data_IF_892148643768
#
_entry.id   IF_892148643768
#
_cell.length_a   1.000
_cell.length_b   1.000
_cell.length_c   1.000
_cell.angle_alpha   90.00
_cell.angle_beta   90.00
_cell.angle_gamma   90.00
#
_symmetry.space_group_name_H-M   'P 1'
#
loop_
_entity.id
_entity.type
_entity.pdbx_description
1 polymer ?
#
# COMPACT_ATOMS: atom_id res chain seq x y z
N UNK A 1 -18.94 11.60 -53.39
CA UNK A 1 -18.92 9.77 -52.75
C UNK A 1 -18.18 9.40 -52.55
N UNK A 2 -16.75 9.96 -53.61
CA UNK A 2 -15.90 9.17 -53.50
C UNK A 2 -14.91 9.92 -52.41
N UNK A 3 -14.23 10.90 -51.99
CA UNK A 3 -14.29 12.19 -50.46
C UNK A 3 -14.38 10.67 -49.71
N UNK A 4 -15.40 10.83 -48.97
CA UNK A 4 -15.95 9.65 -48.20
C UNK A 4 -15.11 8.06 -48.22
N UNK A 5 -15.13 7.11 -49.12
CA UNK A 5 -14.88 6.44 -49.47
C UNK A 5 -13.17 6.22 -49.20
N UNK A 6 -12.54 7.24 -49.76
CA UNK A 6 -11.04 7.55 -49.19
C UNK A 6 -11.10 7.57 -47.90
N UNK A 7 -11.69 8.62 -47.35
CA UNK A 7 -11.71 8.98 -45.84
C UNK A 7 -11.33 7.63 -44.60
N UNK A 8 -12.76 6.90 -45.26
CA UNK A 8 -13.28 5.72 -44.49
C UNK A 8 -12.09 4.72 -44.43
N UNK A 9 -11.27 4.59 -45.86
CA UNK A 9 -10.63 3.36 -46.29
C UNK A 9 -9.18 3.89 -45.17
N UNK A 10 -8.94 4.93 -45.33
CA UNK A 10 -7.78 5.72 -44.05
C UNK A 10 -7.83 5.43 -42.84
N UNK A 11 -9.05 5.96 -42.32
CA UNK A 11 -9.49 5.28 -41.18
C UNK A 11 -9.43 4.51 -40.49
N UNK A 12 -9.99 3.11 -41.45
CA UNK A 12 -9.58 1.69 -41.16
C UNK A 12 -8.29 1.08 -40.80
N UNK A 13 -7.35 1.56 -42.33
CA UNK A 13 -5.68 0.76 -41.89
C UNK A 13 -5.25 2.16 -40.95
N UNK A 14 -5.81 2.77 -40.42
CA UNK A 14 -5.44 3.40 -39.13
C UNK A 14 -6.04 2.53 -37.66
N UNK A 15 -7.33 2.25 -37.75
CA UNK A 15 -7.71 1.78 -36.72
C UNK A 15 -6.86 0.28 -36.91
N UNK A 16 -6.45 -0.42 -37.82
CA UNK A 16 -6.43 -1.75 -38.04
C UNK A 16 -4.28 -1.55 -37.82
N UNK A 17 -4.44 -0.56 -37.72
CA UNK A 17 -2.35 -0.13 -37.49
C UNK A 17 -2.42 -0.30 -35.85
N UNK A 18 -3.27 0.60 -35.11
CA UNK A 18 -3.50 0.66 -33.66
C UNK A 18 -3.73 -0.72 -33.32
N UNK A 19 -4.17 -1.46 -34.03
CA UNK A 19 -4.77 -2.78 -33.47
C UNK A 19 -3.85 -3.66 -33.25
N UNK A 20 -2.93 -3.58 -34.22
CA UNK A 20 -1.43 -3.96 -34.57
C UNK A 20 -0.60 -4.07 -33.77
N UNK A 21 -0.27 -2.60 -33.51
CA UNK A 21 0.49 -1.95 -32.31
C UNK A 21 -0.05 -2.60 -30.90
N UNK A 22 -1.10 -2.95 -30.98
CA UNK A 22 -1.59 -3.00 -29.34
C UNK A 22 -1.45 -4.61 -29.66
N UNK A 23 -1.86 -5.43 -30.37
CA UNK A 23 -1.68 -6.56 -30.01
C UNK A 23 -0.42 -7.07 -30.22
N UNK A 24 0.90 -6.44 -30.84
CA UNK A 24 2.09 -6.85 -30.22
C UNK A 24 2.31 -5.79 -28.92
N UNK A 25 2.17 -5.34 -28.40
CA UNK A 25 2.71 -4.69 -27.19
C UNK A 25 1.86 -5.77 -26.19
N UNK A 26 0.60 -6.08 -26.22
CA UNK A 26 0.04 -7.03 -25.29
C UNK A 26 1.21 -8.43 -25.62
N UNK A 27 1.03 -8.92 -26.44
CA UNK A 27 1.75 -10.03 -26.94
C UNK A 27 3.27 -10.57 -26.24
N UNK A 28 4.29 -9.24 -26.49
CA UNK A 28 5.24 -8.90 -25.52
C UNK A 28 5.35 -8.76 -24.43
N UNK A 29 4.07 -7.94 -23.84
CA UNK A 29 4.16 -7.62 -22.74
C UNK A 29 3.72 -9.27 -21.78
N UNK A 30 3.16 -9.92 -22.23
CA UNK A 30 2.19 -11.34 -21.71
C UNK A 30 2.91 -12.42 -21.69
N UNK A 31 3.77 -12.23 -23.07
CA UNK A 31 4.38 -13.88 -23.25
C UNK A 31 5.60 -13.18 -23.33
N UNK A 32 6.22 -12.38 -24.51
CA UNK A 32 7.41 -13.00 -24.89
C UNK A 32 8.47 -12.17 -23.69
N UNK A 33 8.50 -10.74 -23.06
CA UNK A 33 9.17 -10.60 -22.50
C UNK A 33 9.46 -11.35 -20.72
N UNK A 34 8.21 -11.80 -20.32
CA UNK A 34 8.15 -12.77 -19.41
C UNK A 34 9.41 -13.94 -19.60
N UNK A 35 8.83 -14.68 -20.74
CA UNK A 35 9.92 -15.59 -21.14
C UNK A 35 11.37 -15.67 -21.55
N UNK A 36 11.41 -14.70 -22.04
CA UNK A 36 13.22 -13.75 -22.05
C UNK A 36 14.03 -13.53 -20.72
N UNK A 37 12.38 -13.09 -20.28
CA UNK A 37 13.38 -12.86 -18.52
C UNK A 37 13.31 -13.62 -17.67
N UNK A 38 12.73 -14.71 -17.83
CA UNK A 38 13.03 -16.16 -17.54
C UNK A 38 14.48 -16.61 -17.84
N UNK A 39 14.43 -17.10 -18.54
CA UNK A 39 15.62 -17.36 -19.84
C UNK A 39 16.97 -16.77 -18.89
N UNK A 40 17.47 -15.25 -18.88
CA UNK A 40 17.89 -14.49 -18.09
C UNK A 40 18.23 -14.52 -16.61
N UNK A 41 17.27 -15.25 -16.13
CA UNK A 41 17.25 -15.08 -14.50
C UNK A 41 17.64 -16.43 -14.45
N UNK A 42 17.43 -17.58 -15.10
CA UNK A 42 17.92 -18.97 -15.04
C UNK A 42 19.64 -18.80 -15.23
N UNK A 43 20.28 -18.12 -16.49
CA UNK A 43 21.43 -18.05 -16.39
C UNK A 43 22.33 -17.17 -16.02
N UNK A 44 21.51 -16.40 -14.86
CA UNK A 44 22.23 -15.94 -13.37
C UNK A 44 22.31 -17.09 -12.82
N UNK A 45 21.82 -17.97 -12.57
CA UNK A 45 21.64 -18.85 -11.01
C UNK A 45 20.65 -18.59 -10.28
N UNK A 46 19.32 -18.06 -11.22
CA UNK A 46 18.11 -18.03 -10.03
C UNK A 46 17.37 -19.16 -10.31
N UNK A 47 16.85 -19.97 -9.65
CA UNK A 47 15.39 -20.29 -9.35
C UNK A 47 14.15 -20.39 -8.86
N UNK A 48 13.37 -20.61 -10.12
CA UNK A 48 11.97 -20.80 -9.72
C UNK A 48 10.84 -21.18 -10.95
N UNK A 49 9.66 -21.30 -10.55
CA UNK A 49 8.37 -21.83 -11.11
C UNK A 49 8.54 -20.75 -12.65
N UNK A 50 8.46 -22.27 -14.00
CA UNK A 50 8.51 -21.66 -14.99
C UNK A 50 7.06 -21.00 -15.32
N UNK A 51 7.37 -19.62 -16.21
CA UNK A 51 6.21 -18.63 -16.11
C UNK A 51 4.50 -19.15 -16.91
N UNK A 52 3.76 -19.05 -16.11
CA UNK A 52 2.37 -19.60 -16.30
C UNK A 52 1.76 -18.04 -17.27
N UNK A 53 0.92 -18.24 -18.23
CA UNK A 53 0.31 -17.01 -19.30
C UNK A 53 -0.31 -16.59 -18.13
N UNK A 54 -0.47 -15.07 -18.40
CA UNK A 54 -1.30 -14.00 -17.57
C UNK A 54 -0.85 -13.88 -15.40
N UNK A 55 -1.27 -15.37 -15.12
CA UNK A 55 -1.40 -15.39 -13.74
C UNK A 55 -0.15 -15.83 -13.02
N UNK A 56 1.02 -15.95 -13.25
CA UNK A 56 2.21 -16.51 -12.95
C UNK A 56 1.78 -17.18 -11.86
N UNK A 57 2.30 -17.20 -10.29
CA UNK A 57 2.06 -17.79 -9.58
C UNK A 57 1.09 -17.62 -8.50
N UNK A 58 0.00 -16.14 -8.86
CA UNK A 58 -0.83 -15.51 -7.89
C UNK A 58 -2.30 -16.43 -7.37
N UNK A 59 -2.25 -17.61 -8.58
CA UNK A 59 -3.36 -18.02 -8.22
C UNK A 59 -2.85 -19.73 -7.00
N UNK A 60 -1.68 -19.91 -6.81
CA UNK A 60 -0.95 -20.47 -5.68
C UNK A 60 -1.03 -19.81 -4.70
N UNK A 61 0.14 -18.57 -4.92
CA UNK A 61 0.01 -17.67 -3.76
C UNK A 61 -0.78 -17.50 -2.69
N UNK A 62 -2.52 -17.52 -3.47
CA UNK A 62 -3.59 -16.99 -3.26
C UNK A 62 -4.68 -18.37 -2.94
N UNK A 63 -4.26 -19.50 -2.75
CA UNK A 63 -4.61 -20.66 -2.69
C UNK A 63 -4.06 -21.34 -1.19
N UNK A 64 -3.14 -21.37 -1.24
CA UNK A 64 -2.08 -21.63 -0.14
C UNK A 64 -2.22 -20.52 1.03
N UNK A 65 -2.22 -19.29 0.82
CA UNK A 65 -2.52 -18.23 1.80
C UNK A 65 -4.02 -18.86 2.34
N UNK A 66 -5.17 -18.74 1.40
CA UNK A 66 -6.54 -19.19 1.69
C UNK A 66 -6.89 -20.41 2.76
N UNK A 67 -5.48 -21.82 2.05
CA UNK A 67 -5.96 -22.67 3.22
C UNK A 67 -5.14 -22.75 4.52
N UNK A 68 -3.71 -21.66 4.42
CA UNK A 68 -3.26 -21.84 5.59
C UNK A 68 -3.89 -21.03 6.64
N UNK A 69 -4.43 -19.80 6.68
CA UNK A 69 -5.51 -19.01 7.15
C UNK A 69 -6.91 -20.01 7.83
N UNK A 70 -6.97 -20.90 7.03
CA UNK A 70 -8.24 -21.70 7.70
C UNK A 70 -7.65 -22.78 8.77
N UNK A 71 -6.73 -22.95 9.19
CA UNK A 71 -5.85 -23.36 10.14
C UNK A 71 -5.36 -22.65 11.32
N UNK A 72 -5.65 -23.11 12.45
CA UNK A 72 -4.92 -22.47 13.59
C UNK A 72 -3.27 -22.31 13.40
N UNK A 73 -2.54 -21.10 13.53
CA UNK A 73 -1.00 -21.59 13.83
C UNK A 73 -0.54 -21.57 15.06
N UNK A 74 0.05 -22.98 15.30
CA UNK A 74 0.96 -23.12 16.96
C UNK A 74 1.81 -22.21 17.15
N UNK A 75 1.98 -22.23 18.39
CA UNK A 75 2.91 -21.36 19.06
C UNK A 75 4.31 -21.86 18.69
N UNK A 76 4.86 -21.43 17.69
CA UNK A 76 6.15 -21.75 17.85
C UNK A 76 7.03 -20.81 16.76
N UNK A 77 8.26 -20.71 17.23
CA UNK A 77 9.35 -19.78 16.45
C UNK A 77 9.18 -19.99 14.99
N UNK A 78 9.07 -21.40 13.92
CA UNK A 78 8.88 -21.13 13.16
C UNK A 78 7.73 -20.75 12.49
N UNK A 79 7.46 -19.33 11.77
CA UNK A 79 6.32 -18.65 11.67
C UNK A 79 6.21 -18.53 9.89
N UNK A 80 7.33 -19.13 9.52
CA UNK A 80 7.30 -19.25 8.13
C UNK A 80 6.57 -19.78 7.32
N UNK A 81 6.02 -20.88 7.51
CA UNK A 81 4.82 -21.88 7.06
C UNK A 81 3.16 -21.53 6.40
N UNK A 82 3.17 -20.24 7.88
CA UNK A 82 1.73 -19.58 8.28
C UNK A 82 1.52 -18.70 7.49
N UNK A 83 2.61 -17.34 8.04
CA UNK A 83 2.80 -15.88 7.61
C UNK A 83 2.66 -15.93 6.18
N UNK A 84 3.70 -16.68 5.68
CA UNK A 84 3.94 -16.79 4.38
C UNK A 84 4.18 -18.29 3.43
N UNK A 85 3.28 -18.90 3.26
CA UNK A 85 3.38 -19.95 3.19
C UNK A 85 3.75 -20.35 1.63
N UNK A 86 3.84 -19.86 0.69
CA UNK A 86 3.88 -19.80 -0.55
C UNK A 86 5.54 -19.18 -1.11
N UNK A 87 6.17 -18.44 -0.17
CA UNK A 87 7.04 -17.59 -0.20
C UNK A 87 8.33 -19.26 1.00
N UNK A 88 7.86 -19.02 1.89
CA UNK A 88 8.30 -20.28 2.55
C UNK A 88 8.92 -21.52 1.73
N UNK A 89 7.62 -22.12 1.13
CA UNK A 89 8.16 -23.23 0.00
C UNK A 89 8.84 -22.45 -1.25
N UNK A 90 8.68 -21.06 -1.57
CA UNK A 90 9.32 -21.31 -2.84
C UNK A 90 11.27 -21.29 -2.39
N UNK A 91 11.26 -20.81 -1.38
CA UNK A 91 12.74 -20.93 -0.63
C UNK A 91 13.08 -22.36 -0.31
N UNK A 92 12.43 -22.63 0.23
CA UNK A 92 12.74 -24.38 0.52
C UNK A 92 12.98 -25.21 -0.77
N UNK A 93 12.24 -25.28 -1.77
CA UNK A 93 12.22 -25.36 -2.82
C UNK A 93 13.65 -25.35 -3.77
N UNK A 94 13.82 -24.00 -3.79
CA UNK A 94 14.73 -23.13 -4.88
C UNK A 94 15.65 -22.41 -4.31
N UNK A 95 15.73 -22.68 -2.91
CA UNK A 95 16.66 -21.88 -2.55
C UNK A 95 16.81 -20.26 -2.00
N UNK A 96 17.81 -19.27 -1.71
CA UNK A 96 17.74 -18.27 -1.21
C UNK A 96 17.81 -17.10 -2.43
N UNK A 97 18.57 -17.62 -3.32
CA UNK A 97 18.24 -16.75 -5.19
C UNK A 97 17.26 -17.66 -5.59
N UNK A 98 15.96 -17.44 -5.59
CA UNK A 98 14.61 -17.49 -6.01
C UNK A 98 13.97 -16.25 -6.79
N UNK A 99 12.97 -16.89 -7.44
CA UNK A 99 12.05 -16.12 -8.49
C UNK A 99 10.58 -16.35 -8.05
N UNK A 100 9.57 -15.80 -8.17
CA UNK A 100 8.00 -15.91 -8.24
C UNK A 100 7.85 -14.93 -9.26
N UNK A 101 6.63 -15.26 -9.55
CA UNK A 101 5.52 -14.63 -10.75
C UNK A 101 4.64 -14.36 -10.44
N UNK A 102 4.12 -12.42 -10.38
CA UNK A 102 3.53 -11.94 -9.46
C UNK A 102 2.23 -11.50 -11.22
N UNK A 103 1.71 -12.35 -12.05
CA UNK A 103 1.22 -12.42 -13.18
C UNK A 103 2.96 -12.03 -14.51
N UNK A 104 2.63 -11.32 -15.12
CA UNK A 104 4.01 -11.05 -16.39
C UNK A 104 5.03 -10.23 -15.45
N UNK A 105 5.02 -10.45 -14.20
CA UNK A 105 6.22 -9.47 -13.81
C UNK A 105 6.79 -10.57 -12.77
N UNK A 106 8.24 -10.53 -13.02
CA UNK A 106 8.93 -11.40 -11.81
C UNK A 106 9.11 -10.61 -10.44
N UNK A 107 9.13 -11.42 -9.58
CA UNK A 107 9.89 -11.04 -8.27
C UNK A 107 10.97 -11.71 -8.00
N UNK A 108 12.08 -11.29 -7.71
CA UNK A 108 13.63 -12.30 -7.41
C UNK A 108 13.60 -12.13 -5.64
N UNK A 109 13.73 -13.00 -5.18
CA UNK A 109 14.25 -13.46 -3.61
C UNK A 109 15.78 -12.70 -3.39
N UNK A 110 15.75 -12.12 -2.67
CA UNK A 110 17.13 -11.60 -2.39
C UNK A 110 17.42 -11.36 -0.85
N UNK A 111 18.29 -12.64 -0.33
CA UNK A 111 18.40 -12.94 1.30
C UNK A 111 20.42 -12.41 1.21
N UNK A 112 21.32 -12.22 0.57
CA UNK A 112 22.50 -11.57 0.86
C UNK A 112 22.13 -10.37 0.83
N UNK A 113 22.79 -10.21 2.41
CA UNK A 113 22.91 -8.96 3.23
C UNK A 113 23.49 -7.80 2.91
N UNK A 114 24.59 -8.29 2.05
CA UNK A 114 25.02 -7.08 1.26
C UNK A 114 24.44 -6.68 0.36
N UNK A 115 23.56 -7.20 -0.95
CA UNK A 115 22.69 -7.38 -1.75
C UNK A 115 21.97 -5.94 -0.97
N UNK A 116 20.97 -6.68 0.17
CA UNK A 116 20.05 -6.34 0.20
C UNK A 116 20.58 -4.43 0.74
N UNK A 117 21.59 -4.30 1.42
CA UNK A 117 22.08 -2.99 1.94
C UNK A 117 22.37 -2.46 0.22
N UNK A 118 22.74 -2.96 -0.05
CA UNK A 118 23.09 -2.17 -1.49
C UNK A 118 21.81 -1.83 -2.58
N UNK A 119 20.94 -2.32 -2.42
CA UNK A 119 19.60 -2.17 -2.58
C UNK A 119 19.10 -0.90 -2.20
N UNK A 120 18.70 -1.08 -0.73
CA UNK A 120 18.49 -0.30 -0.17
C UNK A 120 19.34 1.27 -0.03
N UNK A 121 20.38 1.14 -0.54
CA UNK A 121 21.42 2.30 -0.97
C UNK A 121 21.09 3.05 -1.95
N UNK A 122 21.05 2.03 -3.10
CA UNK A 122 20.57 2.63 -4.08
C UNK A 122 19.41 2.67 -4.86
N UNK A 123 18.88 3.75 -3.89
CA UNK A 123 17.04 4.31 -3.89
C UNK A 123 16.86 4.46 -5.28
N UNK A 124 17.76 5.25 -6.06
CA UNK A 124 17.38 5.95 -7.96
C UNK A 124 17.10 4.64 -8.67
N UNK A 125 18.29 3.56 -8.27
CA UNK A 125 18.02 2.68 -9.56
C UNK A 125 17.00 1.66 -9.00
N UNK A 126 16.86 1.02 -7.52
CA UNK A 126 15.60 0.21 -7.11
C UNK A 126 14.58 0.79 -6.70
N UNK A 127 13.75 1.51 -7.45
CA UNK A 127 12.80 2.29 -6.96
C UNK A 127 11.33 1.41 -6.55
N UNK A 128 10.63 2.04 -6.03
CA UNK A 128 9.34 1.24 -5.19
C UNK A 128 8.38 0.69 -6.84
N UNK A 129 7.99 -1.14 -6.25
CA UNK A 129 7.19 -1.23 -7.31
C UNK A 129 5.59 -0.68 -7.66
N UNK A 130 5.61 -0.22 -8.93
CA UNK A 130 4.19 0.77 -9.15
C UNK A 130 3.35 -0.71 -8.87
N UNK A 131 2.49 -0.90 -8.13
CA UNK A 131 1.08 -1.68 -7.47
C UNK A 131 0.15 -1.38 -8.56
N UNK A 132 -1.01 -2.41 -8.25
CA UNK A 132 -2.21 -1.92 -8.88
C UNK A 132 -2.75 -1.14 -8.64
N UNK A 133 -3.41 -0.06 -9.31
CA UNK A 133 -3.93 1.24 -9.74
C UNK A 133 -5.25 1.25 -8.51
N UNK A 134 -5.62 0.27 -8.40
CA UNK A 134 -7.07 0.76 -7.39
C UNK A 134 -6.32 0.12 -5.76
N UNK A 135 -5.19 0.10 -5.81
CA UNK A 135 -4.55 -0.35 -4.73
C UNK A 135 -4.08 1.14 -4.16
N UNK A 136 -4.02 1.63 -5.20
CA UNK A 136 -3.32 2.99 -4.68
C UNK A 136 -4.34 4.10 -4.05
N UNK A 137 -6.06 3.34 -4.86
CA UNK A 137 -6.66 4.57 -4.24
C UNK A 137 -7.01 4.00 -2.59
N UNK A 138 -6.78 2.78 -2.08
CA UNK A 138 -7.03 2.57 -0.77
C UNK A 138 -6.09 3.14 0.26
N UNK A 139 -4.35 3.07 -0.19
CA UNK A 139 -3.51 3.76 0.04
C UNK A 139 -2.91 4.44 -0.79
N UNK A 140 -2.28 5.60 -0.61
CA UNK A 140 -1.09 6.48 -1.37
C UNK A 140 -0.19 7.04 -0.12
N UNK A 141 0.29 8.43 -0.07
CA UNK A 141 0.94 9.11 0.62
C UNK A 141 2.50 8.55 0.14
N UNK A 142 3.51 8.51 0.72
CA UNK A 142 4.69 8.14 1.27
C UNK A 142 5.45 6.85 1.14
N UNK A 143 4.48 5.56 0.74
CA UNK A 143 4.70 4.49 0.53
C UNK A 143 4.70 4.32 -1.08
N UNK A 144 4.11 4.99 -1.57
CA UNK A 144 3.84 5.23 -3.66
C UNK A 144 4.77 6.16 -3.93
N UNK A 145 5.74 7.34 -3.35
CA UNK A 145 6.47 8.14 -3.59
C UNK A 145 7.73 8.27 -3.63
N UNK A 146 8.59 8.82 -4.79
CA UNK A 146 9.71 8.79 -5.08
C UNK A 146 10.51 9.91 -5.02
N UNK A 147 12.03 9.90 -5.38
CA UNK A 147 12.54 10.80 -5.62
C UNK A 147 12.41 12.33 -4.24
N UNK A 148 12.28 13.30 -5.52
CA UNK A 148 12.30 14.69 -4.30
C UNK A 148 11.00 15.08 -3.73
N UNK A 149 9.66 14.36 -4.69
CA UNK A 149 8.27 14.07 -3.97
C UNK A 149 8.29 13.44 -2.88
N UNK A 150 8.88 12.60 -2.86
CA UNK A 150 8.81 11.42 -1.20
C UNK A 150 9.76 12.61 0.01
N UNK A 151 11.13 12.86 -0.94
CA UNK A 151 11.91 13.86 0.20
C UNK A 151 11.27 15.23 0.59
N UNK A 152 10.64 15.65 -0.27
CA UNK A 152 9.70 17.03 0.56
C UNK A 152 8.71 16.50 1.47
N UNK A 153 7.84 15.47 0.73
CA UNK A 153 6.26 14.69 2.02
C UNK A 153 7.23 14.34 3.36
N UNK A 154 8.26 13.92 2.99
CA UNK A 154 9.29 13.26 4.72
C UNK A 154 9.45 14.41 5.93
N UNK A 155 10.06 15.55 4.55
CA UNK A 155 10.45 16.74 5.41
C UNK A 155 9.15 17.33 6.11
N UNK A 156 8.47 17.88 5.44
CA UNK A 156 7.10 18.17 6.09
C UNK A 156 6.56 17.40 7.11
N UNK A 157 6.58 16.23 7.17
CA UNK A 157 6.03 15.46 8.09
C UNK A 157 7.12 14.94 9.11
N UNK A 158 8.12 15.52 9.09
CA UNK A 158 9.01 14.76 10.02
C UNK A 158 8.84 15.32 11.53
N UNK A 159 8.69 16.72 11.58
CA UNK A 159 7.94 17.79 12.89
C UNK A 159 6.80 16.35 13.55
N UNK A 160 6.06 16.22 13.34
CA UNK A 160 4.97 15.75 13.92
C UNK A 160 5.24 14.15 14.54
N UNK A 161 5.87 13.86 14.44
CA UNK A 161 6.92 12.15 15.14
C UNK A 161 8.23 13.04 16.74
N UNK A 162 8.36 13.87 16.49
CA UNK A 162 8.81 13.77 17.89
C UNK A 162 8.42 13.48 19.31
N UNK A 163 9.82 13.46 20.11
CA UNK A 163 9.63 12.58 21.30
C UNK A 163 8.71 13.28 22.07
N UNK A 164 8.51 14.38 21.96
CA UNK A 164 7.85 15.39 22.97
C UNK A 164 6.55 15.19 23.12
N UNK A 165 5.85 15.05 21.85
CA UNK A 165 4.38 14.74 21.80
C UNK A 165 3.86 13.56 22.26
N UNK A 166 4.23 12.19 22.92
CA UNK A 166 3.65 11.54 23.18
C UNK A 166 3.30 11.32 24.76
N UNK A 167 2.24 11.29 25.15
CA UNK A 167 1.73 10.42 26.72
C UNK A 167 0.78 10.45 26.89
N UNK A 168 0.12 9.23 27.50
CA UNK A 168 -0.81 8.91 28.23
C UNK A 168 -1.19 7.33 28.87
N UNK A 169 -1.52 6.64 30.23
CA UNK A 169 -1.45 5.95 30.87
C UNK A 169 -2.69 5.18 31.06
N UNK A 170 -2.74 3.72 31.70
CA UNK A 170 -3.76 2.43 31.85
C UNK A 170 -3.59 2.53 33.47
N UNK A 171 -4.67 1.88 33.64
CA UNK A 171 -5.88 1.25 34.75
C UNK A 171 -5.44 -0.32 34.83
N UNK A 172 -5.83 -1.01 36.14
CA UNK A 172 -5.74 -2.26 36.03
C UNK A 172 -7.38 -3.19 36.56
N UNK A 173 -7.05 -4.10 36.26
CA UNK A 173 -8.00 -5.03 36.28
C UNK A 173 -7.64 -6.39 36.02
N UNK A 174 -8.23 -7.49 36.44
CA UNK A 174 -7.89 -9.14 36.41
C UNK A 174 -8.95 -9.78 35.93
N UNK A 175 -9.09 -10.15 34.33
CA UNK A 175 -9.78 -11.04 33.51
C UNK A 175 -9.05 -12.01 32.61
N UNK A 176 -9.60 -13.05 32.34
CA UNK A 176 -9.59 -13.83 30.79
C UNK A 176 -10.17 -13.07 29.75
N UNK A 177 -9.48 -12.72 28.58
CA UNK A 177 -9.27 -12.17 27.93
C UNK A 177 -8.70 -11.95 26.70
N UNK A 178 -9.76 -12.25 25.47
CA UNK A 178 -9.02 -11.96 23.97
C UNK A 178 -8.38 -10.14 23.65
N UNK A 179 -7.28 -10.67 23.99
CA UNK A 179 -6.53 -9.19 23.91
C UNK A 179 -6.32 -8.56 22.44
N UNK A 180 -6.65 -9.19 21.42
CA UNK A 180 -6.67 -8.82 20.26
C UNK A 180 -7.77 -7.46 19.88
N UNK A 181 -8.83 -7.45 20.12
CA UNK A 181 -10.08 -6.54 19.83
C UNK A 181 -9.45 -5.27 20.56
N UNK A 182 -9.52 -5.19 21.77
CA UNK A 182 -8.85 -4.49 23.20
C UNK A 182 -7.76 -4.00 22.36
N UNK A 183 -6.26 -4.32 21.78
CA UNK A 183 -5.35 -4.04 21.50
C UNK A 183 -5.71 -3.24 19.80
N UNK A 184 -6.42 -3.71 19.37
CA UNK A 184 -6.63 -3.14 18.39
C UNK A 184 -7.78 -1.88 18.63
N UNK A 185 -8.27 -1.37 19.50
CA UNK A 185 -9.24 -0.29 20.17
C UNK A 185 -7.93 0.47 20.75
N UNK A 186 -7.27 0.23 21.42
CA UNK A 186 -6.25 0.43 22.03
C UNK A 186 -5.55 1.36 21.32
N UNK A 187 -5.07 1.15 20.30
CA UNK A 187 -4.05 1.56 19.15
C UNK A 187 -4.68 2.61 18.17
N UNK A 188 -5.89 2.18 18.12
CA UNK A 188 -6.72 2.99 17.11
C UNK A 188 -6.84 4.53 18.18
N UNK A 189 -7.49 4.13 19.30
CA UNK A 189 -7.96 5.51 20.82
C UNK A 189 -6.55 6.53 20.43
N UNK A 190 -5.62 5.67 20.70
CA UNK A 190 -4.26 6.48 21.10
C UNK A 190 -3.85 7.33 19.82
N UNK A 191 -3.86 6.73 18.75
CA UNK A 191 -3.76 6.90 16.89
C UNK A 191 -4.37 8.59 17.23
N UNK A 192 -5.85 7.53 17.45
CA UNK A 192 -7.58 9.36 17.07
C UNK A 192 -6.50 10.50 17.73
N UNK A 193 -6.00 10.25 19.32
CA UNK A 193 -5.97 11.55 20.09
C UNK A 193 -4.78 11.76 19.54
N UNK A 194 -3.97 11.33 19.34
CA UNK A 194 -2.54 11.74 19.16
C UNK A 194 -2.63 12.46 17.86
N UNK A 195 -3.45 12.19 16.54
CA UNK A 195 -3.66 12.64 15.27
C UNK A 195 -4.78 13.84 15.55
N UNK A 196 -5.35 13.72 15.92
CA UNK A 196 -6.72 14.40 15.93
C UNK A 196 -7.29 15.83 17.18
N UNK A 197 -6.85 14.76 18.11
CA UNK A 197 -6.53 16.06 19.55
C UNK A 197 -7.83 15.69 19.94
N UNK A 198 -8.85 17.18 19.75
CA UNK A 198 -10.37 16.96 20.59
C UNK A 198 -11.30 16.91 18.96
N UNK A 199 -10.63 16.14 18.13
CA UNK A 199 -11.62 15.35 17.11
C UNK A 199 -11.34 14.45 17.04
N UNK A 200 -11.14 13.52 17.83
CA UNK A 200 -10.26 12.55 18.08
C UNK A 200 -11.68 11.27 17.82
N UNK A 201 -13.09 11.85 17.62
CA UNK A 201 -14.48 10.87 17.65
C UNK A 201 -14.48 10.43 15.52
N UNK A 202 -14.42 11.80 15.37
CA UNK A 202 -13.94 11.95 13.36
C UNK A 202 -13.04 11.43 13.22
N UNK A 203 -11.60 11.04 13.79
CA UNK A 203 -10.55 10.28 13.77
C UNK A 203 -11.15 8.73 13.93
N UNK A 204 -11.88 8.37 14.98
CA UNK A 204 -12.29 6.97 15.10
C UNK A 204 -13.15 6.53 13.63
N UNK A 205 -13.93 7.11 13.43
CA UNK A 205 -14.74 6.98 12.34
C UNK A 205 -13.99 6.27 10.85
N UNK A 206 -12.86 7.75 10.73
CA UNK A 206 -11.81 7.35 9.47
C UNK A 206 -10.99 6.19 9.66
N UNK A 207 -10.87 5.94 10.91
CA UNK A 207 -10.34 4.46 11.05
C UNK A 207 -11.25 3.43 10.42
N UNK A 208 -11.94 3.14 11.25
CA UNK A 208 -13.29 1.76 10.95
C UNK A 208 -13.10 1.91 9.60
N UNK A 209 -13.57 3.42 8.47
CA UNK A 209 -13.65 2.80 7.69
C UNK A 209 -12.61 2.23 6.82
N UNK A 210 -10.94 2.90 7.08
CA UNK A 210 -9.73 2.40 6.92
C UNK A 210 -9.41 0.83 7.13
N UNK A 211 -9.96 0.13 8.21
CA UNK A 211 -10.15 -1.32 8.86
C UNK A 211 -10.85 -2.34 7.50
N UNK A 212 -12.09 -1.42 7.12
CA UNK A 212 -13.29 -2.31 6.30
C UNK A 212 -12.37 -1.88 5.22
N UNK A 213 -11.10 -1.90 4.60
CA UNK A 213 -10.60 -1.57 3.07
C UNK A 213 -9.67 -3.05 3.23
N UNK A 214 -9.20 -3.50 4.89
CA UNK A 214 -8.10 -4.57 4.63
C UNK A 214 -8.13 -5.66 3.58
N UNK A 215 -9.73 -6.25 3.94
CA UNK A 215 -9.89 -7.57 2.88
C UNK A 215 -10.03 -7.37 1.19
N UNK A 216 -10.33 -6.27 0.94
CA UNK A 216 -10.62 -5.25 -0.28
C UNK A 216 -9.04 -4.95 -0.86
N UNK A 217 -7.89 -5.02 -0.24
CA UNK A 217 -6.41 -4.64 -0.31
C UNK A 217 -6.17 -5.82 -0.05
N UNK A 218 -6.22 -7.27 0.40
CA UNK A 218 -5.37 -8.23 0.61
C UNK A 218 -6.17 -8.77 -0.96
N UNK A 219 -7.33 -8.99 -1.10
CA UNK A 219 -7.79 -9.30 -2.59
C UNK A 219 -7.06 -8.63 -4.27
N UNK A 220 -7.04 -7.51 -3.74
CA UNK A 220 -6.20 -6.66 -4.74
C UNK A 220 -4.80 -6.88 -4.66
N UNK A 221 -4.08 -7.50 -4.07
CA UNK A 221 -2.68 -7.76 -3.18
C UNK A 221 -2.34 -9.18 -4.21
N UNK A 222 -2.95 -10.24 -4.29
CA UNK A 222 -3.48 -11.30 -4.99
C UNK A 222 -4.28 -11.26 -6.08
N UNK A 223 -4.21 -10.35 -7.14
CA UNK A 223 -4.52 -10.71 -8.21
C UNK A 223 -4.24 -9.76 -9.32
N UNK A 224 -3.68 -10.19 -10.11
CA UNK A 224 -3.41 -9.74 -11.60
C UNK A 224 -3.90 -8.21 -12.38
N UNK A 225 -2.98 -7.06 -11.98
CA UNK A 225 -3.47 -5.83 -12.38
C UNK A 225 -3.74 -6.37 -14.03
N UNK A 226 -4.79 -6.04 -14.74
CA UNK A 226 -4.63 -5.97 -16.41
C UNK A 226 -4.90 -4.34 -16.68
N UNK A 227 -3.81 -3.56 -17.41
CA UNK A 227 -4.20 -2.29 -17.90
C UNK A 227 -5.40 -2.44 -18.25
N UNK A 228 -5.73 -1.10 -18.15
CA UNK A 228 -7.41 -0.19 -18.66
C UNK A 228 -8.49 -0.53 -17.08
N UNK A 229 -8.03 -2.61 -16.84
CA UNK A 229 -9.12 -2.77 -16.18
C UNK A 229 -9.76 -1.94 -15.10
N UNK A 230 -8.94 -0.60 -14.31
CA UNK A 230 -9.69 0.31 -13.60
C UNK A 230 -10.63 0.88 -13.95
N UNK A 231 -11.01 1.17 -15.40
CA UNK A 231 -11.84 1.45 -15.50
C UNK A 231 -13.01 1.16 -15.69
N UNK A 232 -13.25 -0.22 -15.92
CA UNK A 232 -14.68 -1.07 -16.09
C UNK A 232 -15.22 -0.85 -14.65
N UNK A 233 -16.82 -1.17 -14.86
CA UNK A 233 -17.40 -0.73 -13.86
C UNK A 233 -17.21 -2.43 -12.99
N UNK A 234 -16.15 -2.90 -12.92
CA UNK A 234 -16.95 -3.90 -11.77
C UNK A 234 -17.17 -3.46 -10.32
N UNK A 235 -17.98 -4.55 -9.73
CA UNK A 235 -18.55 -4.61 -8.44
C UNK A 235 -16.98 -4.31 -7.38
N UNK A 236 -16.15 -4.69 -7.42
CA UNK A 236 -14.68 -4.68 -6.80
C UNK A 236 -14.24 -2.56 -7.02
N UNK A 237 -13.79 -2.37 -8.52
CA UNK A 237 -14.05 -1.25 -8.78
C UNK A 237 -15.19 -0.21 -7.95
N UNK A 238 -16.15 -0.33 -8.41
CA UNK A 238 -17.24 0.52 -7.67
C UNK A 238 -16.93 0.79 -6.09
N UNK A 239 -16.68 -0.69 -5.07
CA UNK A 239 -16.62 -0.58 -3.72
C UNK A 239 -15.24 -0.04 -3.70
N UNK A 240 -14.58 0.34 -4.15
CA UNK A 240 -12.60 0.87 -3.85
C UNK A 240 -12.66 2.71 -4.30
N UNK A 241 -13.76 2.76 -5.14
CA UNK A 241 -14.20 4.14 -5.47
C UNK A 241 -14.99 4.87 -4.66
N UNK A 242 -16.23 4.29 -3.97
CA UNK A 242 -16.81 4.64 -2.98
C UNK A 242 -16.44 4.86 -1.85
N UNK A 243 -15.59 3.59 -1.34
CA UNK A 243 -14.71 3.79 0.07
C UNK A 243 -13.83 4.62 0.09
N UNK A 244 -13.31 5.30 -1.36
CA UNK A 244 -11.84 5.72 -1.44
C UNK A 244 -12.78 7.47 -1.24
N UNK A 245 -13.80 7.62 -1.55
CA UNK A 245 -14.61 8.36 -2.35
C UNK A 245 -15.11 9.13 -0.34
N UNK A 246 -15.68 8.46 0.32
CA UNK A 246 -16.15 8.67 1.44
C UNK A 246 -14.73 8.60 2.76
N UNK A 247 -13.48 8.26 2.50
CA UNK A 247 -13.08 8.51 3.72
C UNK A 247 -12.34 10.01 3.20
N UNK A 248 -12.15 10.14 1.67
CA UNK A 248 -11.69 11.31 0.97
C UNK A 248 -12.60 12.44 1.54
N UNK A 249 -13.62 12.77 1.30
CA UNK A 249 -14.61 13.78 1.88
C UNK A 249 -14.36 13.86 3.68
N UNK A 250 -14.60 12.80 4.48
CA UNK A 250 -14.41 13.46 5.74
C UNK A 250 -13.03 13.75 6.39
N UNK A 251 -11.83 13.44 5.79
CA UNK A 251 -10.54 14.00 5.92
C UNK A 251 -10.33 15.19 5.53
N UNK A 252 -11.16 15.60 3.95
CA UNK A 252 -11.12 16.70 3.67
C UNK A 252 -11.73 17.76 4.25
N UNK A 253 -13.06 17.62 4.95
CA UNK A 253 -13.90 18.23 5.52
C UNK A 253 -12.75 18.54 6.83
N UNK A 254 -12.29 18.04 7.32
CA UNK A 254 -11.47 17.86 8.72
C UNK A 254 -10.23 18.87 8.63
N UNK A 255 -9.36 18.23 7.49
CA UNK A 255 -8.46 19.33 7.08
C UNK A 255 -8.61 20.90 6.56
N UNK A 256 -9.79 21.20 6.28
CA UNK A 256 -10.27 22.66 5.86
C UNK A 256 -10.53 23.49 6.92
N UNK A 257 -11.16 22.49 7.97
CA UNK A 257 -11.58 23.31 9.21
C UNK A 257 -10.64 23.57 10.38
N UNK A 258 -9.50 22.38 10.25
CA UNK A 258 -8.32 23.33 11.03
C UNK A 258 -7.27 24.62 9.72
N UNK A 259 -7.11 23.83 8.87
CA UNK A 259 -6.85 25.36 8.00
C UNK A 259 -7.07 26.36 8.29
N UNK A 260 -8.91 26.42 8.26
CA UNK A 260 -8.99 27.74 8.66
C UNK A 260 -9.34 28.54 10.26
N UNK A 261 -9.14 27.28 10.88
CA UNK A 261 -8.88 27.83 12.56
C UNK A 261 -7.50 28.58 12.88
N UNK A 262 -6.03 27.52 11.84
CA UNK A 262 -5.16 28.03 12.12
C UNK A 262 -4.92 29.60 11.23
N UNK A 263 -5.43 29.90 10.15
CA UNK A 263 -5.68 31.00 9.68
C UNK A 263 -6.16 32.05 10.11
N UNK A 264 -7.00 31.47 10.65
CA UNK A 264 -8.16 32.70 12.00
C UNK A 264 -6.78 33.02 13.11
N UNK A 265 -5.97 32.43 13.97
CA UNK A 265 -5.04 32.64 15.07
C UNK A 265 -5.91 31.75 15.73
N UNK A 266 -6.85 30.72 16.08
CA UNK A 266 -7.49 29.91 16.73
C UNK A 266 -5.94 29.57 17.79
N UNK A 267 -6.70 29.07 18.81
CA UNK A 267 -4.84 28.62 19.42
C UNK A 267 -4.83 26.82 18.77
N UNK A 268 -3.82 26.40 18.71
CA UNK A 268 -3.01 24.89 17.87
C UNK A 268 -3.48 24.17 19.20
N UNK A 269 -4.62 22.56 18.96
CA UNK A 269 -4.15 21.67 19.63
C UNK A 269 -2.80 21.29 19.55
N UNK A 270 -1.92 20.90 18.90
CA UNK A 270 -1.02 20.50 19.26
C UNK A 270 -0.45 19.01 18.77
N UNK A 271 -1.86 18.67 18.03
CA UNK A 271 -2.06 17.53 17.34
C UNK A 271 -0.91 16.98 16.14
N UNK A 272 -1.30 15.96 15.70
CA UNK A 272 -0.44 15.23 14.35
C UNK A 272 -0.69 16.35 12.48
N UNK A 273 -2.25 15.97 12.83
CA UNK A 273 -2.92 16.80 11.84
C UNK A 273 -2.57 18.35 12.15
N UNK A 274 -2.65 18.94 12.85
CA UNK A 274 -2.85 20.47 13.18
C UNK A 274 -1.40 20.93 13.29
N UNK A 275 -0.06 20.06 13.35
CA UNK A 275 1.37 20.50 13.52
C UNK A 275 1.61 20.14 12.03
N UNK A 276 1.01 19.05 10.98
CA UNK A 276 0.70 18.70 9.65
C UNK A 276 0.51 19.55 8.51
N UNK A 277 -0.84 20.57 9.32
CA UNK A 277 -1.36 21.19 8.14
C UNK A 277 -0.61 22.99 8.70
N UNK A 278 -0.17 23.35 10.06
CA UNK A 278 0.65 24.24 9.91
C UNK A 278 1.81 24.13 9.12
N UNK A 279 3.30 23.19 9.17
CA UNK A 279 4.07 22.80 8.46
C UNK A 279 3.81 23.20 7.42
N UNK A 280 2.73 22.78 6.62
CA UNK A 280 2.37 22.60 4.77
C UNK A 280 2.08 24.10 4.75
N UNK A 281 0.85 24.94 5.32
CA UNK A 281 0.53 26.15 5.43
C UNK A 281 2.43 27.01 5.17
N UNK A 282 3.23 27.20 6.10
CA UNK A 282 4.06 27.60 6.27
C UNK A 282 5.29 27.27 5.07
N UNK A 283 5.41 26.05 4.96
CA UNK A 283 6.23 26.25 3.17
C UNK A 283 5.73 26.21 1.82
N UNK A 284 4.18 26.60 1.75
CA UNK A 284 3.35 26.85 0.84
C UNK A 284 4.19 28.47 0.81
N UNK A 285 3.83 29.29 1.82
CA UNK A 285 4.21 30.75 1.98
C UNK A 285 5.48 31.23 1.89
N UNK A 286 6.69 30.34 2.36
CA UNK A 286 7.88 30.51 2.41
C UNK A 286 8.62 30.19 1.30
N UNK A 287 8.03 29.73 0.41
CA UNK A 287 9.01 28.54 -0.64
C UNK A 287 7.85 28.19 -2.01
N UNK A 288 6.47 28.41 -1.84
CA UNK A 288 5.64 27.78 -2.76
C UNK A 288 5.86 26.46 -2.87
N UNK A 289 6.34 25.49 -1.47
CA UNK A 289 6.92 24.47 -1.95
C UNK A 289 5.99 23.15 -0.37
N UNK A 290 4.64 23.79 -0.60
CA UNK A 290 3.74 22.81 0.41
C UNK A 290 3.40 21.74 -0.45
N UNK A 291 2.94 20.87 -0.07
CA UNK A 291 1.67 19.91 -0.42
C UNK A 291 0.43 20.41 -1.08
N UNK A 292 -0.13 19.84 -1.83
CA UNK A 292 -1.60 19.95 -2.13
C UNK A 292 -2.57 19.11 -1.07
N UNK A 293 -3.47 19.75 -1.24
CA UNK A 293 -4.77 19.33 0.03
C UNK A 293 -5.16 17.64 0.09
N UNK A 294 -4.64 17.19 -1.22
CA UNK A 294 -4.74 15.82 -1.66
C UNK A 294 -4.02 15.29 -1.54
N UNK A 295 -2.21 15.77 -1.42
CA UNK A 295 -1.25 14.74 -1.00
C UNK A 295 -1.05 14.74 0.78
N UNK A 296 -1.89 16.09 1.47
CA UNK A 296 -1.91 15.88 2.95
C UNK A 296 -3.02 14.63 3.10
N UNK A 297 -4.37 14.41 2.47
CA UNK A 297 -5.02 13.53 3.04
C UNK A 297 -5.05 12.23 2.33
N UNK A 298 -3.93 11.86 1.53
CA UNK A 298 -3.40 10.40 1.20
C UNK A 298 -1.99 10.09 2.21
N UNK A 299 -1.60 11.30 1.98
CA UNK A 299 -0.44 10.85 3.78
C UNK A 299 -1.09 10.75 5.51
N UNK A 300 -2.74 11.06 5.15
CA UNK A 300 -3.17 10.93 6.61
C UNK A 300 -3.82 9.92 6.77
N UNK A 301 -4.07 9.02 5.47
CA UNK A 301 -4.59 7.48 5.12
C UNK A 301 -3.36 6.79 5.40
N UNK A 302 -2.21 7.23 4.94
CA UNK A 302 -1.00 6.21 5.17
C UNK A 302 -0.51 6.46 6.56
N UNK A 303 -0.39 7.35 7.22
CA UNK A 303 -0.16 7.84 8.73
C UNK A 303 -1.07 6.50 9.38
N UNK A 304 -2.36 6.85 9.02
CA UNK A 304 -2.98 5.56 10.04
C UNK A 304 -3.46 4.73 9.84
N UNK A 305 -3.16 3.43 8.53
CA UNK A 305 -3.18 2.43 8.33
C UNK A 305 -2.03 1.61 8.83
N UNK A 306 -0.61 2.41 8.60
CA UNK A 306 0.71 2.21 9.05
C UNK A 306 0.88 2.05 10.61
N UNK A 307 0.09 2.97 10.98
CA UNK A 307 0.46 3.11 12.83
C UNK A 307 -0.58 2.17 13.37
N UNK A 308 -1.71 1.87 13.08
CA UNK A 308 -2.92 0.99 13.53
C UNK A 308 -2.33 -0.46 13.41
N UNK A 309 -2.18 -0.95 12.16
CA UNK A 309 -2.08 -2.36 12.05
C UNK A 309 -0.71 -2.87 11.99
N UNK A 310 0.26 -2.13 12.18
CA UNK A 310 1.73 -2.95 12.23
C UNK A 310 1.41 -2.91 13.87
N UNK A 311 0.93 -1.50 15.03
CA UNK A 311 1.25 -1.35 16.70
C UNK A 311 0.56 -2.41 17.40
N UNK A 312 -0.76 -3.04 16.62
CA UNK A 312 -1.52 -3.76 16.84
C UNK A 312 -1.20 -5.36 17.06
N UNK A 313 -0.44 -5.35 15.69
CA UNK A 313 -0.28 -6.89 15.77
C UNK A 313 1.05 -7.03 16.39
N UNK A 314 1.55 -6.12 16.16
CA UNK A 314 3.29 -5.99 17.31
C UNK A 314 2.66 -6.36 19.07
N UNK A 315 1.70 -5.40 19.16
CA UNK A 315 1.36 -5.85 20.64
C UNK A 315 0.71 -7.03 21.41
N UNK A 316 0.08 -7.43 20.37
CA UNK A 316 -0.63 -9.23 20.53
C UNK A 316 0.37 -9.81 20.36
N UNK A 317 1.81 -9.80 19.87
CA UNK A 317 2.16 -11.22 19.63
C UNK A 317 3.62 -11.13 20.69
N UNK A 318 3.74 -9.45 20.95
CA UNK A 318 4.44 -8.94 22.08
C UNK A 318 3.79 -9.45 23.32
N UNK A 319 2.51 -9.53 23.72
CA UNK A 319 2.00 -10.03 24.85
C UNK A 319 1.97 -12.15 24.79
N UNK A 320 1.36 -12.45 23.45
CA UNK A 320 1.77 -13.89 23.27
C UNK A 320 2.89 -14.35 23.73
N UNK A 321 4.47 -13.65 23.55
CA UNK A 321 5.29 -14.18 23.66
C UNK A 321 5.74 -13.88 24.90
N UNK A 322 5.36 -12.94 26.06
CA UNK A 322 5.21 -12.54 27.42
C UNK A 322 4.80 -13.37 28.18
N UNK A 323 3.53 -14.18 27.72
CA UNK A 323 2.45 -15.04 28.04
C UNK A 323 3.47 -16.55 28.23
N UNK A 324 4.29 -16.88 27.24
CA UNK A 324 4.77 -18.06 27.41
C UNK A 324 5.82 -18.62 27.68
#
# INVERSE_FOLDING_TARGET
MEVYHVIRDLVSLLVVGLLMIWGWRALNWVWLAPKRLERCLRQQGFAGNPYRFLSGDIKELSTMSRQTRAKPMPLSDDIGPYVAPFLHQTINQYGKNSFTWIGPRQRVNIMDPEKIREIFTKFNDFQKVRTNPLLALLVSGLVNLEGDRWSKHRKIMNPSFHQDKLKKVCTEGHSELDVWPYLVDLTRDVLSRSAFGSSFEEGRRIFQLLDDQLVLRIKLLQTVYIPGWRFLPTETNREVKMKHKDIKELLRETINRREKAIKAGEESNEDLLDILVESNIREMEAKNMGMSIEDVIEECKLFYFAGQETTSVLLVWTMVLLAK
#
